data_IF_363170157209
#
_entry.id   IF_363170157209
#
_cell.length_a   1.000
_cell.length_b   1.000
_cell.length_c   1.000
_cell.angle_alpha   90.00
_cell.angle_beta   90.00
_cell.angle_gamma   90.00
#
_symmetry.space_group_name_H-M   'P 1'
#
loop_
_entity.id
_entity.type
_entity.pdbx_description
1 polymer ?
#
# COMPACT_ATOMS: atom_id res chain seq x y z
N UNK A 1 18.96 -11.54 -26.29
CA UNK A 1 17.96 -12.36 -25.44
C UNK A 1 17.35 -11.43 -23.88
N UNK A 2 18.25 -10.01 -23.83
CA UNK A 2 17.82 -9.22 -22.65
C UNK A 2 17.21 -8.41 -23.04
N UNK A 3 16.98 -7.53 -24.11
CA UNK A 3 16.01 -6.34 -24.50
C UNK A 3 14.40 -6.65 -24.27
N UNK A 4 14.27 -7.88 -24.93
CA UNK A 4 13.11 -8.04 -24.93
C UNK A 4 12.46 -8.58 -23.40
N UNK A 5 13.39 -8.71 -22.34
CA UNK A 5 12.10 -9.27 -21.15
C UNK A 5 12.51 -7.89 -20.43
N UNK A 6 13.21 -6.63 -20.79
CA UNK A 6 13.48 -5.83 -19.76
C UNK A 6 12.08 -4.47 -20.69
N UNK A 7 11.21 -4.83 -21.99
CA UNK A 7 10.24 -4.40 -22.22
C UNK A 7 9.13 -4.94 -21.62
N UNK A 8 9.29 -6.25 -21.48
CA UNK A 8 7.74 -6.97 -20.93
C UNK A 8 7.93 -7.00 -19.42
N UNK A 9 8.80 -6.26 -18.36
CA UNK A 9 8.75 -6.24 -17.40
C UNK A 9 8.36 -4.77 -17.09
N UNK A 10 8.90 -3.50 -17.91
CA UNK A 10 8.27 -2.26 -18.07
C UNK A 10 6.67 -1.70 -19.11
N UNK A 11 6.41 -3.07 -19.44
CA UNK A 11 4.77 -2.84 -19.32
C UNK A 11 3.82 -3.47 -18.35
N UNK A 12 4.60 -4.43 -17.31
CA UNK A 12 4.06 -4.85 -15.98
C UNK A 12 3.97 -3.62 -14.82
N UNK A 13 4.80 -2.84 -15.23
CA UNK A 13 4.85 -1.78 -13.78
C UNK A 13 3.98 -0.55 -14.15
N UNK A 14 3.17 -0.71 -13.14
CA UNK A 14 2.68 0.59 -13.09
C UNK A 14 2.68 2.42 -12.88
N UNK A 15 3.98 2.15 -11.98
CA UNK A 15 4.53 3.02 -12.22
C UNK A 15 6.14 2.91 -11.58
N UNK A 16 6.92 3.60 -11.89
CA UNK A 16 8.87 3.45 -12.12
C UNK A 16 9.46 4.58 -11.52
N UNK A 17 9.82 4.47 -10.10
CA UNK A 17 10.53 5.78 -9.70
C UNK A 17 12.21 5.15 -9.90
N UNK A 18 12.96 6.37 -10.53
CA UNK A 18 14.08 6.19 -10.82
C UNK A 18 14.97 7.62 -10.24
N UNK A 19 16.10 7.05 -9.64
CA UNK A 19 16.68 7.53 -8.58
C UNK A 19 16.37 8.99 -8.10
N UNK A 20 15.33 9.14 -7.15
CA UNK A 20 14.09 10.18 -6.64
C UNK A 20 15.64 10.47 -5.83
N UNK A 21 15.51 11.84 -5.90
CA UNK A 21 16.04 12.26 -4.51
C UNK A 21 15.29 13.59 -3.96
N UNK A 22 15.39 13.85 -3.03
CA UNK A 22 14.37 15.42 -2.32
C UNK A 22 16.04 15.90 -1.18
N UNK A 23 15.83 16.90 -1.59
CA UNK A 23 16.12 18.11 -0.93
C UNK A 23 15.28 19.28 -0.47
N UNK A 24 15.60 19.24 0.67
CA UNK A 24 14.88 20.50 1.50
C UNK A 24 15.63 21.73 1.71
N UNK A 25 15.61 23.02 1.03
CA UNK A 25 16.42 24.12 1.19
C UNK A 25 16.32 24.99 0.20
N UNK A 26 16.89 26.27 0.74
CA UNK A 26 16.90 26.90 -0.69
C UNK A 26 18.50 26.49 -1.93
N UNK A 27 18.10 26.88 -3.06
CA UNK A 27 19.21 26.47 -4.15
C UNK A 27 19.20 24.54 -3.87
N UNK A 28 18.39 23.48 -3.65
CA UNK A 28 18.97 22.41 -3.87
C UNK A 28 19.88 22.20 -4.86
N UNK A 29 19.61 22.47 -5.81
CA UNK A 29 21.11 22.20 -7.23
C UNK A 29 22.62 22.10 -7.09
N UNK A 30 22.99 23.31 -6.22
CA UNK A 30 23.83 23.27 -5.36
C UNK A 30 24.56 22.16 -4.87
N UNK A 31 23.80 21.65 -3.86
CA UNK A 31 24.01 20.45 -2.94
C UNK A 31 23.82 19.33 -3.48
N UNK A 32 22.74 19.36 -4.17
CA UNK A 32 23.21 17.76 -5.36
C UNK A 32 24.60 16.79 -5.22
N UNK A 33 25.12 17.74 -5.63
CA UNK A 33 26.51 16.41 -6.41
C UNK A 33 27.32 15.81 -5.07
N UNK A 34 27.29 17.00 -3.79
CA UNK A 34 27.76 16.19 -2.45
C UNK A 34 26.74 15.09 -2.13
N UNK A 35 25.22 15.35 -2.49
CA UNK A 35 24.52 14.01 -1.89
C UNK A 35 24.86 12.69 -2.63
N UNK A 36 25.29 13.35 -4.14
CA UNK A 36 25.93 11.85 -4.99
C UNK A 36 27.07 11.48 -4.56
N UNK A 37 28.39 12.03 -3.63
CA UNK A 37 29.41 11.87 -3.61
C UNK A 37 28.91 11.49 -2.09
N UNK A 38 27.95 10.99 -1.55
CA UNK A 38 27.72 9.89 -0.14
C UNK A 38 27.32 10.56 0.74
N UNK A 39 27.57 12.28 0.83
CA UNK A 39 27.75 12.98 2.05
C UNK A 39 26.35 13.05 3.41
N UNK A 40 26.94 12.50 4.10
CA UNK A 40 25.81 12.17 4.93
C UNK A 40 24.69 13.47 5.54
N UNK A 41 23.79 12.74 5.72
CA UNK A 41 22.39 13.90 6.18
C UNK A 41 22.53 14.91 7.08
N UNK A 42 23.35 14.36 8.48
CA UNK A 42 23.23 15.29 9.32
C UNK A 42 25.13 16.44 8.82
N UNK A 43 25.43 16.02 8.10
CA UNK A 43 26.79 16.86 7.43
C UNK A 43 25.76 18.01 6.43
N UNK A 44 25.15 17.31 5.49
CA UNK A 44 23.85 18.14 4.62
C UNK A 44 23.59 19.26 5.34
N UNK A 45 22.70 19.16 6.42
CA UNK A 45 22.30 20.14 7.35
C UNK A 45 23.14 20.73 7.89
N UNK A 46 24.29 20.29 8.71
CA UNK A 46 24.86 21.36 9.19
C UNK A 46 25.68 22.13 8.64
N UNK A 47 26.14 21.92 7.66
CA UNK A 47 27.24 22.28 6.31
C UNK A 47 26.03 23.33 5.58
N UNK A 48 25.34 23.07 5.32
CA UNK A 48 24.89 23.71 3.64
C UNK A 48 23.11 24.21 4.29
N UNK A 49 22.78 23.88 5.61
CA UNK A 49 21.35 24.39 6.23
C UNK A 49 19.92 23.18 5.04
N UNK A 50 20.37 22.37 4.51
CA UNK A 50 19.63 21.48 3.73
C UNK A 50 18.90 20.01 4.51
N UNK A 51 17.69 20.05 4.43
CA UNK A 51 17.21 18.23 5.06
C UNK A 51 17.58 17.46 3.75
N UNK A 52 18.06 16.62 3.62
CA UNK A 52 18.23 15.14 3.09
C UNK A 52 16.83 14.73 3.06
N UNK A 53 15.88 14.60 2.39
CA UNK A 53 14.09 13.56 3.14
C UNK A 53 14.30 12.39 2.12
N UNK A 54 14.75 12.66 0.82
CA UNK A 54 15.06 11.25 -0.02
C UNK A 54 16.00 11.02 -0.55
N UNK A 55 16.97 9.78 -0.61
CA UNK A 55 18.17 9.65 -1.43
C UNK A 55 18.51 8.58 -2.44
N UNK A 56 18.35 9.28 -3.76
CA UNK A 56 18.16 7.97 -4.57
C UNK A 56 17.45 6.67 -4.86
N UNK A 57 16.01 7.17 -4.36
CA UNK A 57 15.32 5.87 -4.55
C UNK A 57 14.43 5.59 -5.80
N UNK A 58 15.23 4.14 -6.00
CA UNK A 58 14.31 3.31 -7.38
C UNK A 58 13.44 2.47 -6.89
N UNK A 59 12.68 2.16 -7.42
CA UNK A 59 11.47 1.34 -7.21
C UNK A 59 10.12 1.38 -8.22
N UNK A 60 10.32 0.19 -8.51
CA UNK A 60 9.01 -0.48 -9.19
C UNK A 60 7.80 -0.79 -9.11
N UNK A 61 6.66 -0.69 -9.01
CA UNK A 61 5.05 -0.88 -9.14
C UNK A 61 4.54 -1.39 -10.06
N UNK A 62 4.28 -3.17 -9.58
CA UNK A 62 3.20 -3.71 -10.33
C UNK A 62 1.74 -3.15 -10.80
N UNK A 63 1.48 -3.42 -11.88
CA UNK A 63 0.35 -3.18 -12.11
C UNK A 63 -1.08 -3.91 -11.44
N UNK A 64 -2.05 -2.92 -10.56
CA UNK A 64 -2.95 -3.57 -10.35
C UNK A 64 -2.76 -4.56 -8.90
N UNK A 65 -1.95 -4.29 -8.38
CA UNK A 65 -0.94 -4.85 -7.06
C UNK A 65 -1.38 -3.60 -6.07
N UNK A 66 -0.98 -3.88 -4.76
CA UNK A 66 -0.61 -3.03 -3.29
C UNK A 66 0.67 -2.67 -3.27
N UNK A 67 1.13 -1.79 -3.28
CA UNK A 67 2.22 -1.42 -2.86
C UNK A 67 2.18 -0.83 -1.87
N UNK A 68 3.04 -1.68 -0.74
CA UNK A 68 3.08 -0.27 0.58
C UNK A 68 4.73 0.26 0.82
N UNK A 69 4.15 0.97 1.55
CA UNK A 69 5.42 1.70 1.46
C UNK A 69 5.74 2.44 3.20
N UNK A 70 6.46 1.36 3.62
CA UNK A 70 6.55 0.99 5.26
C UNK A 70 7.84 1.85 5.94
N UNK A 71 7.93 2.61 6.85
CA UNK A 71 9.11 3.00 7.67
C UNK A 71 8.33 4.01 8.84
N UNK A 72 9.38 4.34 9.91
CA UNK A 72 8.95 5.54 10.83
C UNK A 72 9.14 7.20 10.17
N UNK A 73 7.96 7.47 11.37
CA UNK A 73 7.95 8.68 11.07
C UNK A 73 9.57 9.49 11.03
N UNK A 74 8.97 10.65 9.35
CA UNK A 74 10.06 11.57 9.07
C UNK A 74 11.57 10.37 8.29
N UNK A 75 10.70 9.43 7.54
CA UNK A 75 11.66 8.12 6.49
C UNK A 75 11.61 8.80 5.34
N UNK A 76 10.67 9.84 5.02
CA UNK A 76 10.40 10.33 3.68
C UNK A 76 9.00 9.50 2.84
N UNK A 77 8.32 8.72 3.15
CA UNK A 77 6.96 8.01 2.75
C UNK A 77 6.33 8.68 2.12
N UNK A 78 5.20 9.91 2.93
CA UNK A 78 4.50 10.84 2.35
C UNK A 78 5.17 12.07 1.63
N UNK A 79 6.38 12.15 1.49
CA UNK A 79 7.05 12.69 0.58
C UNK A 79 7.42 11.88 -0.64
N UNK A 80 7.57 10.96 -0.86
CA UNK A 80 7.82 9.97 -1.68
C UNK A 80 6.23 9.63 -2.51
N UNK A 81 5.38 9.80 -2.31
CA UNK A 81 4.08 9.79 -2.19
C UNK A 81 3.68 11.00 -3.30
N UNK A 82 3.74 11.93 -2.42
CA UNK A 82 3.71 13.36 -3.10
C UNK A 82 4.50 13.51 -4.33
N UNK A 83 5.37 13.03 -4.28
CA UNK A 83 6.24 13.21 -5.88
C UNK A 83 5.62 12.25 -6.94
N UNK A 84 5.03 11.66 -6.88
CA UNK A 84 4.54 10.41 -7.67
C UNK A 84 3.07 11.36 -8.09
N UNK A 85 2.24 11.77 -7.09
CA UNK A 85 1.33 12.65 -7.51
C UNK A 85 1.85 14.38 -8.17
N UNK A 86 3.38 14.42 -8.03
CA UNK A 86 3.74 15.56 -8.22
C UNK A 86 3.45 16.73 -7.09
N UNK A 87 2.77 16.53 -6.45
CA UNK A 87 2.25 17.34 -5.33
C UNK A 87 3.63 18.69 -4.90
N UNK A 88 4.96 17.86 -5.03
CA UNK A 88 5.95 18.72 -4.36
C UNK A 88 7.43 17.72 -5.42
N UNK A 89 7.69 18.41 -5.68
CA UNK A 89 8.88 18.75 -7.47
C UNK A 89 10.37 18.06 -6.53
N UNK A 90 10.03 17.07 -7.34
CA UNK A 90 11.86 15.97 -6.02
C UNK A 90 12.86 16.76 -6.75
N UNK A 91 14.43 17.05 -5.86
CA UNK A 91 14.67 17.72 -6.43
C UNK A 91 16.26 16.75 -7.76
N UNK A 92 15.74 15.40 -7.99
CA UNK A 92 16.43 14.70 -8.66
C UNK A 92 15.68 13.49 -9.21
N UNK A 93 16.22 12.65 -10.36
CA UNK A 93 15.56 11.59 -10.58
C UNK A 93 14.39 11.51 -11.72
N UNK A 94 13.28 10.83 -11.90
CA UNK A 94 12.66 10.65 -12.99
C UNK A 94 11.37 10.02 -12.30
N UNK A 95 10.47 10.22 -12.85
CA UNK A 95 9.08 8.96 -12.28
C UNK A 95 8.22 8.62 -13.71
N UNK A 96 8.10 7.36 -13.83
CA UNK A 96 7.18 7.27 -14.73
C UNK A 96 6.04 6.67 -14.73
N UNK A 97 5.00 6.64 -15.06
CA UNK A 97 3.71 6.26 -14.56
C UNK A 97 3.15 5.77 -16.43
N UNK A 98 2.85 4.33 -15.88
CA UNK A 98 2.42 4.20 -17.87
C UNK A 98 3.69 4.32 -18.98
N UNK A 99 4.80 4.07 -18.76
CA UNK A 99 5.57 4.49 -19.62
C UNK A 99 6.01 6.13 -19.86
N UNK A 100 5.17 7.12 -19.31
CA UNK A 100 5.35 8.69 -19.48
C UNK A 100 5.76 9.25 -18.33
N UNK A 101 7.11 10.00 -18.45
CA UNK A 101 7.74 10.95 -17.39
C UNK A 101 6.68 11.77 -16.88
N UNK A 102 6.56 12.15 -15.74
CA UNK A 102 5.45 13.08 -15.15
C UNK A 102 5.82 14.39 -14.81
N UNK A 103 7.41 14.29 -14.72
CA UNK A 103 8.08 15.80 -14.62
C UNK A 103 8.26 16.63 -15.88
N UNK A 104 8.17 16.13 -17.07
CA UNK A 104 7.98 16.44 -18.16
C UNK A 104 6.76 16.83 -18.79
N UNK A 105 5.69 16.80 -17.96
CA UNK A 105 4.25 17.07 -17.80
C UNK A 105 4.54 18.84 -17.82
N UNK A 106 3.62 19.59 -19.05
CA UNK A 106 3.07 21.34 -18.48
C UNK A 106 2.39 21.19 -17.56
N UNK A 107 1.73 22.00 -17.11
CA UNK A 107 0.37 22.54 -16.14
C UNK A 107 -0.65 21.78 -16.72
N UNK A 108 -1.14 21.93 -17.94
CA UNK A 108 -2.55 21.51 -18.24
C UNK A 108 -2.13 20.01 -18.39
N UNK A 109 -1.11 19.35 -18.60
CA UNK A 109 -1.04 17.98 -19.04
C UNK A 109 -1.22 16.92 -17.38
N UNK A 110 -0.44 18.38 -16.64
CA UNK A 110 -0.28 17.69 -14.77
C UNK A 110 -1.87 17.67 -14.82
N UNK A 111 -2.30 19.02 -14.90
CA UNK A 111 -4.14 18.79 -14.39
C UNK A 111 -4.90 17.96 -15.05
N UNK A 112 -4.59 17.45 -16.02
CA UNK A 112 -5.30 16.20 -17.03
C UNK A 112 -5.11 15.05 -16.43
N UNK A 113 -3.58 14.54 -16.15
CA UNK A 113 -3.09 13.35 -15.45
C UNK A 113 -3.92 13.34 -13.83
N UNK A 114 -3.56 14.36 -12.91
CA UNK A 114 -4.68 14.15 -11.56
C UNK A 114 -5.81 14.02 -12.12
N UNK A 115 -6.58 14.58 -12.75
CA UNK A 115 -7.70 14.28 -12.96
C UNK A 115 -8.01 12.92 -13.89
N UNK A 116 -7.26 12.14 -13.93
CA UNK A 116 -7.83 10.75 -14.50
C UNK A 116 -7.04 9.68 -14.43
N UNK A 117 -5.26 9.45 -14.02
CA UNK A 117 -4.19 8.72 -13.41
C UNK A 117 -4.29 8.27 -12.34
N UNK A 118 -4.43 9.58 -11.18
CA UNK A 118 -4.37 9.54 -10.34
C UNK A 118 -5.24 9.84 -9.63
N UNK A 119 -5.59 9.08 -7.92
CA UNK A 119 -5.97 9.57 -7.07
C UNK A 119 -5.61 9.32 -5.89
N UNK A 120 -5.62 10.18 -4.33
CA UNK A 120 -5.30 10.48 -3.20
C UNK A 120 -6.17 10.46 -2.22
N UNK A 121 -6.17 9.55 -1.25
CA UNK A 121 -6.58 9.55 0.17
C UNK A 121 -5.91 9.81 0.75
N UNK A 122 -5.89 11.15 2.37
CA UNK A 122 -4.98 11.67 2.95
C UNK A 122 -5.30 10.86 4.08
N UNK A 123 -4.66 11.56 5.09
CA UNK A 123 -4.36 10.64 6.54
C UNK A 123 -5.72 11.30 7.25
N UNK A 124 -6.00 12.74 7.20
CA UNK A 124 -6.73 13.18 7.67
C UNK A 124 -8.19 13.54 6.32
N UNK A 125 -9.28 13.13 6.74
CA UNK A 125 -10.34 12.91 5.40
C UNK A 125 -10.52 13.89 4.49
N UNK A 126 -9.83 14.86 5.12
CA UNK A 126 -9.51 16.21 3.74
C UNK A 126 -11.43 16.32 3.15
N UNK A 127 -12.38 16.02 3.83
CA UNK A 127 -14.04 16.44 2.88
C UNK A 127 -14.03 17.96 3.04
N UNK A 128 -14.63 18.44 2.53
CA UNK A 128 -15.54 19.91 2.17
C UNK A 128 -16.40 20.05 3.10
N UNK A 129 -16.11 20.51 4.15
CA UNK A 129 -17.07 20.97 5.14
C UNK A 129 -18.46 21.20 4.72
N UNK A 130 -18.43 21.87 3.84
CA UNK A 130 -19.94 23.00 3.29
C UNK A 130 -20.47 22.33 2.83
N UNK A 131 -19.90 21.34 2.02
CA UNK A 131 -20.50 20.61 1.04
C UNK A 131 -21.22 18.76 1.43
N UNK A 132 -22.17 18.27 0.59
CA UNK A 132 -22.98 17.22 1.18
C UNK A 132 -21.69 16.28 1.05
N UNK A 133 -22.10 14.94 1.46
CA UNK A 133 -21.52 13.83 0.89
C UNK A 133 -21.58 13.28 -0.73
N UNK A 134 -22.94 13.45 -1.20
CA UNK A 134 -23.15 13.32 -2.57
C UNK A 134 -21.91 14.43 -3.50
N UNK A 135 -22.14 15.39 -3.06
CA UNK A 135 -20.84 16.82 -3.72
C UNK A 135 -19.62 16.27 -2.98
N UNK A 136 -19.36 15.78 -2.00
CA UNK A 136 -17.72 14.90 -1.68
C UNK A 136 -17.26 14.17 -2.87
N UNK A 137 -18.02 12.91 -3.02
CA UNK A 137 -17.79 11.66 -3.93
C UNK A 137 -17.70 12.75 -5.50
N UNK A 138 -18.69 13.76 -5.60
CA UNK A 138 -18.76 13.84 -7.18
C UNK A 138 -17.72 15.41 -7.63
N UNK A 139 -16.84 15.37 -6.30
CA UNK A 139 -15.97 16.88 -6.59
C UNK A 139 -14.84 16.22 -7.42
N UNK A 140 -14.59 14.90 -7.58
CA UNK A 140 -13.23 15.07 -8.66
C UNK A 140 -14.16 14.47 -10.24
N UNK A 141 -15.36 14.07 -10.12
CA UNK A 141 -15.70 13.96 -11.06
C UNK A 141 -16.56 15.66 -11.75
N UNK A 142 -16.55 16.66 -11.27
CA UNK A 142 -16.71 17.93 -11.68
C UNK A 142 -15.63 18.61 -11.80
N UNK A 143 -14.09 18.26 -11.42
CA UNK A 143 -13.01 18.77 -12.11
C UNK A 143 -13.15 18.05 -13.54
N UNK A 144 -13.51 17.21 -14.03
CA UNK A 144 -13.26 16.28 -14.86
C UNK A 144 -13.98 16.78 -16.11
N UNK A 145 -14.71 17.89 -15.72
CA UNK A 145 -16.11 18.57 -16.25
C UNK A 145 -17.24 16.78 -17.01
N UNK A 146 -17.45 16.30 -15.98
CA UNK A 146 -18.51 15.39 -16.55
C UNK A 146 -20.06 16.46 -16.55
N UNK A 147 -20.63 15.39 -16.63
CA UNK A 147 -22.48 16.34 -16.80
C UNK A 147 -22.63 16.13 -15.32
N UNK A 148 -23.55 17.45 -14.95
CA UNK A 148 -24.31 16.98 -13.30
C UNK A 148 -24.86 15.87 -13.33
N UNK A 149 -25.82 15.44 -14.15
CA UNK A 149 -26.58 13.97 -13.90
C UNK A 149 -25.37 13.11 -13.78
N UNK A 150 -24.55 12.58 -14.76
CA UNK A 150 -23.69 11.47 -14.70
C UNK A 150 -22.65 12.00 -13.40
N UNK A 151 -22.31 12.71 -12.32
CA UNK A 151 -21.62 13.27 -11.83
C UNK A 151 -22.60 12.68 -10.26
N UNK A 152 -24.00 13.08 -10.60
CA UNK A 152 -24.88 12.71 -9.54
C UNK A 152 -25.17 11.27 -9.43
N UNK A 153 -25.48 10.64 -10.59
CA UNK A 153 -25.74 8.77 -10.64
C UNK A 153 -24.41 7.93 -10.16
N UNK A 154 -22.85 8.64 -10.87
CA UNK A 154 -21.89 7.95 -10.34
C UNK A 154 -21.66 8.00 -9.04
N UNK A 155 -21.80 9.14 -8.36
CA UNK A 155 -21.24 9.83 -6.98
C UNK A 155 -22.15 8.68 -5.58
N UNK A 156 -23.82 8.60 -6.46
CA UNK A 156 -24.95 7.97 -5.80
C UNK A 156 -24.02 6.31 -5.71
N UNK A 157 -23.99 5.59 -6.60
CA UNK A 157 -23.68 4.95 -6.76
C UNK A 157 -22.22 4.12 -5.68
N UNK A 158 -21.17 5.33 -5.75
CA UNK A 158 -20.25 4.93 -4.66
C UNK A 158 -20.43 5.01 -3.61
N UNK A 159 -21.40 5.85 -3.06
CA UNK A 159 -21.75 6.31 -2.07
C UNK A 159 -22.86 4.95 -1.57
N UNK A 160 -23.44 4.07 -2.18
CA UNK A 160 -23.86 3.31 -1.41
C UNK A 160 -23.03 1.99 -1.74
N UNK A 161 -21.60 1.53 -2.86
CA UNK A 161 -20.86 1.05 -2.89
C UNK A 161 -20.30 0.93 -1.63
N UNK A 162 -19.80 1.97 -0.65
CA UNK A 162 -18.74 2.09 0.73
C UNK A 162 -19.69 2.08 2.10
N UNK A 163 -21.22 1.37 1.64
CA UNK A 163 -22.35 0.99 2.57
C UNK A 163 -22.44 2.55 3.54
N UNK A 164 -23.02 3.44 2.46
CA UNK A 164 -23.18 4.83 3.19
C UNK A 164 -24.40 5.71 1.84
N UNK A 165 -25.30 4.42 1.74
CA UNK A 165 -27.21 4.88 1.15
C UNK A 165 -27.47 5.42 1.92
N UNK A 166 -28.38 6.21 1.93
CA UNK A 166 -29.23 7.52 2.73
C UNK A 166 -28.57 8.23 3.65
N UNK A 167 -27.11 8.57 3.27
CA UNK A 167 -26.68 9.69 3.89
C UNK A 167 -26.19 11.03 2.42
N UNK A 168 -26.73 10.66 1.48
CA UNK A 168 -26.23 11.43 0.27
C UNK A 168 -26.33 12.89 0.82
N UNK A 169 -27.22 13.22 1.39
CA UNK A 169 -27.40 14.79 1.72
C UNK A 169 -26.81 14.91 3.31
N UNK A 170 -26.31 13.68 3.84
CA UNK A 170 -25.52 14.17 5.10
C UNK A 170 -24.31 15.98 5.10
N UNK A 171 -23.75 16.22 5.95
CA UNK A 171 -22.63 16.70 6.01
C UNK A 171 -21.70 15.75 6.65
N UNK A 172 -20.13 16.55 6.42
CA UNK A 172 -19.15 15.22 7.15
C UNK A 172 -19.26 15.37 8.57
N UNK A 173 -19.67 17.08 9.12
CA UNK A 173 -19.95 16.50 10.90
C UNK A 173 -20.86 16.02 11.15
N UNK A 174 -22.04 15.24 10.77
CA UNK A 174 -22.71 14.75 10.85
C UNK A 174 -22.62 12.72 10.61
N UNK A 175 -20.90 12.77 10.26
CA UNK A 175 -20.56 11.31 10.12
C UNK A 175 -19.51 11.19 11.52
N UNK A 176 -19.36 10.08 11.54
CA UNK A 176 -18.18 8.76 12.29
C UNK A 176 -17.08 9.51 11.46
N UNK A 177 -15.96 9.02 12.23
CA UNK A 177 -14.63 9.20 11.59
C UNK A 177 -14.48 8.20 10.35
N UNK A 178 -14.74 6.88 10.90
CA UNK A 178 -15.08 5.50 9.66
C UNK A 178 -15.71 6.03 8.42
N UNK A 179 -17.03 6.67 8.48
CA UNK A 179 -17.69 7.30 7.81
C UNK A 179 -17.16 8.02 7.06
N UNK A 180 -16.49 9.21 7.07
CA UNK A 180 -15.67 9.90 6.56
C UNK A 180 -14.69 9.64 5.73
N UNK A 181 -14.26 8.71 6.36
CA UNK A 181 -13.12 7.64 5.46
C UNK A 181 -13.49 7.20 4.28
N UNK A 182 -14.66 6.83 4.42
CA UNK A 182 -15.75 5.68 3.30
C UNK A 182 -15.57 6.59 2.26
N UNK A 183 -16.24 8.18 2.84
CA UNK A 183 -16.78 9.30 1.74
C UNK A 183 -15.17 9.28 0.98
N UNK A 184 -14.14 10.00 1.89
CA UNK A 184 -12.77 9.80 0.96
C UNK A 184 -12.16 8.57 0.05
N UNK A 185 -12.59 7.43 0.32
CA UNK A 185 -12.15 6.54 -0.53
C UNK A 185 -13.00 6.45 -1.71
N UNK A 186 -14.59 6.79 -1.17
CA UNK A 186 -15.58 6.31 -2.93
C UNK A 186 -15.35 7.89 -3.56
N UNK A 187 -14.83 9.14 -2.83
CA UNK A 187 -14.82 10.46 -3.52
C UNK A 187 -13.24 10.06 -4.66
N UNK A 188 -12.53 9.51 -4.29
CA UNK A 188 -10.72 8.74 -4.86
C UNK A 188 -11.40 8.19 -5.92
N UNK A 189 -11.95 7.03 -5.71
CA UNK A 189 -12.48 5.61 -6.73
C UNK A 189 -13.41 6.41 -7.64
N UNK A 190 -14.08 7.51 -7.42
CA UNK A 190 -15.62 7.96 -8.28
C UNK A 190 -14.98 8.37 -9.31
N UNK A 191 -13.85 8.77 -9.14
CA UNK A 191 -12.95 9.39 -10.90
C UNK A 191 -12.18 8.49 -11.63
N UNK A 192 -12.47 7.38 -11.07
CA UNK A 192 -11.84 5.98 -12.61
C UNK A 192 -10.54 5.65 -12.27
N UNK A 193 -9.41 6.94 -11.87
CA UNK A 193 -8.28 6.96 -12.04
C UNK A 193 -7.64 5.12 -11.62
N UNK A 194 -6.83 4.81 -12.37
CA UNK A 194 -6.32 3.63 -12.24
C UNK A 194 -5.19 3.57 -11.22
N UNK A 195 -4.57 4.68 -11.06
CA UNK A 195 -3.72 4.40 -9.35
C UNK A 195 -4.05 4.91 -8.04
N UNK A 196 -4.69 4.46 -7.28
CA UNK A 196 -4.76 5.22 -5.55
C UNK A 196 -3.85 5.07 -4.58
N UNK A 197 -3.56 6.38 -4.60
CA UNK A 197 -2.22 6.84 -3.52
C UNK A 197 -2.87 6.57 -1.98
N UNK A 198 -2.30 6.77 -1.46
CA UNK A 198 -3.07 6.38 0.20
C UNK A 198 -2.13 7.19 1.15
N UNK A 199 -2.12 7.99 2.22
CA UNK A 199 -0.68 8.48 3.08
C UNK A 199 -1.51 8.56 4.61
N UNK A 200 -1.24 7.22 4.74
CA UNK A 200 -1.59 6.88 6.86
C UNK A 200 -2.81 6.85 6.60
N UNK A 201 -3.83 6.33 5.64
CA UNK A 201 -5.47 6.54 5.85
C UNK A 201 -6.36 5.96 6.78
N UNK A 202 -5.56 5.25 7.67
CA UNK A 202 -6.46 4.36 8.51
C UNK A 202 -5.57 5.07 10.09
N UNK A 203 -4.78 5.77 10.24
CA UNK A 203 -4.05 5.70 11.57
C UNK A 203 -4.60 6.32 12.43
N UNK A 204 -6.15 7.21 12.06
CA UNK A 204 -6.51 7.54 12.93
C UNK A 204 -8.25 7.20 13.18
N UNK A 205 -8.10 5.65 12.73
CA UNK A 205 -9.31 5.06 13.28
C UNK A 205 -9.26 3.76 14.53
N UNK A 206 -10.20 3.71 14.97
CA UNK A 206 -10.07 2.66 16.19
C UNK A 206 -9.84 1.34 15.55
N UNK A 207 -9.49 0.35 16.11
CA UNK A 207 -9.34 -0.95 15.59
C UNK A 207 -10.42 -1.56 14.99
N UNK A 208 -11.39 -1.51 15.19
CA UNK A 208 -12.55 -2.72 14.07
C UNK A 208 -12.62 -1.71 13.52
N UNK A 209 -13.54 -0.60 13.43
CA UNK A 209 -13.31 0.59 11.85
C UNK A 209 -12.37 0.12 11.14
N UNK A 210 -11.18 -0.27 11.21
CA UNK A 210 -9.47 0.02 10.44
C UNK A 210 -9.56 -1.18 9.91
N UNK A 211 -10.02 -2.60 10.59
CA UNK A 211 -10.16 -3.71 10.13
C UNK A 211 -10.85 -3.73 8.42
N UNK A 212 -12.44 -3.48 8.89
CA UNK A 212 -13.25 -3.29 8.16
C UNK A 212 -13.44 -2.49 6.56
N UNK A 213 -12.70 -1.04 7.47
CA UNK A 213 -11.99 -0.34 6.32
C UNK A 213 -10.66 -0.74 5.35
N UNK A 214 -10.02 -2.14 5.95
CA UNK A 214 -9.12 -2.35 4.88
C UNK A 214 -9.69 -4.17 4.22
N UNK A 215 -10.80 -4.61 4.85
CA UNK A 215 -12.01 -5.65 4.05
C UNK A 215 -12.48 -4.85 2.84
N UNK A 216 -12.72 -3.90 3.06
CA UNK A 216 -13.40 -2.83 1.96
C UNK A 216 -12.70 -2.22 1.26
N UNK A 217 -11.36 -2.52 1.77
CA UNK A 217 -10.23 -1.98 0.26
C UNK A 217 -9.56 -2.69 -0.42
N UNK A 218 -9.53 -4.46 0.08
CA UNK A 218 -9.40 -5.60 -0.58
C UNK A 218 -10.65 -5.96 -1.47
N UNK A 219 -11.40 -5.99 -1.21
CA UNK A 219 -12.88 -6.27 -2.01
C UNK A 219 -12.62 -5.42 -3.31
N UNK A 220 -12.38 -4.09 -3.03
CA UNK A 220 -12.28 -2.78 -3.92
C UNK A 220 -11.65 -3.27 -4.70
N UNK A 221 -10.39 -3.39 -4.13
CA UNK A 221 -9.05 -3.59 -5.11
C UNK A 221 -8.84 -4.91 -5.77
N UNK A 222 -9.66 -5.89 -5.43
CA UNK A 222 -9.92 -7.39 -6.56
C UNK A 222 -10.67 -6.92 -7.48
N UNK A 223 -12.24 -6.47 -6.81
CA UNK A 223 -12.68 -6.25 -8.34
C UNK A 223 -12.82 -5.13 -9.41
N UNK A 224 -11.84 -4.05 -8.91
CA UNK A 224 -11.76 -2.98 -9.92
C UNK A 224 -10.29 -3.16 -10.92
N UNK A 225 -9.44 -3.58 -10.27
CA UNK A 225 -7.57 -4.27 -10.39
C UNK A 225 -6.79 -3.22 -10.65
N UNK A 226 -7.17 -2.20 -9.26
CA UNK A 226 -6.29 -0.58 -9.28
C UNK A 226 -5.37 -1.31 -9.16
N UNK A 227 -4.28 -0.17 -9.17
CA UNK A 227 -2.97 0.05 -8.30
C UNK A 227 -2.88 1.04 -7.03
N UNK A 228 -2.03 0.49 -6.33
CA UNK A 228 -2.47 1.06 -4.81
C UNK A 228 -1.49 1.10 -4.06
N UNK A 229 -0.92 2.51 -4.12
CA UNK A 229 -0.01 2.44 -3.10
C UNK A 229 0.10 3.52 -1.89
N UNK A 230 0.02 2.66 -0.95
CA UNK A 230 -0.47 2.55 0.72
C UNK A 230 0.63 2.60 1.82
N UNK A 231 0.32 4.01 1.90
CA UNK A 231 1.68 4.71 3.27
C UNK A 231 1.67 3.76 4.17
N UNK A 232 1.99 2.77 5.20
CA UNK A 232 1.74 3.26 6.83
C UNK A 232 3.18 2.59 7.38
N UNK A 233 2.92 2.97 8.71
CA UNK A 233 3.80 3.05 9.75
C UNK A 233 3.12 1.65 10.58
N UNK A 234 2.61 0.84 10.50
CA UNK A 234 1.97 -0.44 11.32
C UNK A 234 2.33 -1.75 10.32
N UNK A 235 3.30 -2.53 10.70
CA UNK A 235 3.65 -3.36 10.40
C UNK A 235 2.41 -4.81 9.94
N UNK A 236 1.48 -5.38 11.15
CA UNK A 236 0.20 -5.47 10.67
C UNK A 236 -0.74 -5.74 9.56
N UNK A 237 -0.53 -4.07 8.79
CA UNK A 237 -1.62 -3.24 8.06
C UNK A 237 -0.68 -3.95 6.80
N UNK A 238 0.94 -3.63 6.50
CA UNK A 238 1.56 -4.04 5.59
C UNK A 238 1.80 -5.31 5.17
N UNK A 239 1.51 -6.43 5.84
CA UNK A 239 1.62 -7.73 6.04
C UNK A 239 0.01 -7.76 5.43
N UNK A 240 -0.76 -7.80 6.51
CA UNK A 240 -1.86 -7.76 5.54
C UNK A 240 -2.99 -7.25 4.32
N UNK A 241 -1.95 -6.11 3.78
CA UNK A 241 -2.88 -5.64 2.46
C UNK A 241 -1.76 -5.66 1.51
N UNK A 242 -0.76 -5.97 2.00
CA UNK A 242 0.21 -5.46 1.06
C UNK A 242 0.69 -6.73 -0.14
N UNK A 243 0.81 -6.91 -1.50
CA UNK A 243 1.53 -7.62 -2.59
C UNK A 243 3.15 -7.62 -1.91
N UNK A 244 3.44 -5.98 -2.27
CA UNK A 244 4.90 -5.42 -2.09
C UNK A 244 5.26 -4.94 -1.09
N UNK A 245 6.06 -4.71 -0.10
CA UNK A 245 6.63 -4.11 0.90
C UNK A 245 7.93 -3.32 0.84
N UNK A 246 7.86 -1.97 0.75
CA UNK A 246 9.02 -0.81 0.52
C UNK A 246 9.14 -0.25 1.96
N UNK A 247 10.41 -0.71 2.29
CA UNK A 247 10.79 -0.01 3.51
C UNK A 247 11.87 0.95 3.45
N UNK A 248 11.31 2.19 4.03
CA UNK A 248 12.13 3.37 4.11
C UNK A 248 12.91 3.51 5.43
N UNK A 249 14.11 3.95 5.36
CA UNK A 249 14.76 4.35 6.43
C UNK A 249 15.67 5.70 6.27
N UNK A 250 15.42 6.66 7.17
CA UNK A 250 16.45 7.83 6.91
C UNK A 250 16.27 8.53 5.18
N UNK A 251 14.93 8.33 4.57
CA UNK A 251 15.41 8.72 2.90
C UNK A 251 15.76 7.73 2.23
N UNK A 252 16.11 6.82 2.24
CA UNK A 252 16.61 5.83 1.84
C UNK A 252 15.57 4.00 2.03
N UNK A 253 15.87 3.32 0.93
CA UNK A 253 14.83 2.47 0.33
C UNK A 253 15.92 1.69 0.85
N UNK A 254 15.43 0.55 2.10
CA UNK A 254 16.24 -0.36 2.83
C UNK A 254 15.62 -1.59 2.03
N UNK A 255 14.68 -2.25 2.19
CA UNK A 255 14.50 -3.42 1.90
C UNK A 255 13.38 -3.23 0.80
N UNK A 256 12.94 -3.83 -0.31
CA UNK A 256 11.67 -4.36 -0.86
C UNK A 256 11.50 -5.62 -1.34
N UNK A 257 10.19 -6.57 -1.30
CA UNK A 257 9.82 -7.45 -2.15
C UNK A 257 8.62 -8.02 -1.15
N UNK A 258 8.05 -9.41 -1.80
CA UNK A 258 6.97 -10.10 -0.76
C UNK A 258 6.93 -9.91 0.56
N UNK A 259 5.66 -9.71 1.27
CA UNK A 259 5.48 -9.62 2.98
C UNK A 259 6.38 -10.82 3.55
N UNK A 260 5.83 -11.77 2.57
CA UNK A 260 6.80 -13.31 3.65
C UNK A 260 7.89 -12.95 3.42
N UNK A 261 8.83 -12.54 2.53
CA UNK A 261 10.25 -12.53 2.00
C UNK A 261 10.97 -11.28 3.12
N UNK A 262 10.23 -10.44 3.96
CA UNK A 262 10.21 -9.12 4.57
C UNK A 262 10.44 -9.94 6.01
N UNK A 263 9.86 -10.54 6.67
CA UNK A 263 9.01 -12.16 7.96
C UNK A 263 10.31 -13.09 7.53
N UNK A 264 10.46 -13.60 6.59
CA UNK A 264 11.64 -15.11 6.71
C UNK A 264 13.00 -14.36 6.60
N UNK A 265 13.00 -13.08 5.75
CA UNK A 265 14.56 -13.09 5.66
C UNK A 265 14.71 -11.18 5.66
N UNK A 266 14.81 -10.90 6.73
CA UNK A 266 14.70 -8.93 7.12
C UNK A 266 16.51 -9.31 6.88
N UNK A 267 16.82 -8.04 5.97
CA UNK A 267 18.05 -7.70 5.28
C UNK A 267 19.33 -7.39 6.50
N UNK A 268 18.24 -6.95 7.26
CA UNK A 268 19.17 -5.92 8.73
C UNK A 268 18.37 -6.11 9.97
N UNK A 269 19.03 -6.03 11.04
CA UNK A 269 18.38 -5.87 12.45
C UNK A 269 17.61 -4.79 12.72
N UNK A 270 17.31 -3.35 12.20
CA UNK A 270 16.14 -2.77 12.29
C UNK A 270 15.29 -2.69 11.38
N UNK A 271 15.42 -3.96 10.53
CA UNK A 271 13.91 -4.54 10.01
C UNK A 271 13.57 -5.72 11.09
N UNK A 272 14.56 -6.31 11.40
CA UNK A 272 14.00 -7.50 11.97
C UNK A 272 13.10 -6.91 13.46
N UNK A 273 13.91 -5.66 14.09
CA UNK A 273 13.04 -5.14 15.02
C UNK A 273 11.76 -4.25 14.91
N UNK A 274 11.64 -3.98 13.65
CA UNK A 274 10.50 -3.46 13.25
C UNK A 274 9.24 -4.26 13.24
N UNK A 275 9.59 -5.72 12.83
CA UNK A 275 8.80 -6.71 12.59
C UNK A 275 8.42 -7.66 13.40
N UNK A 276 9.34 -7.19 14.74
CA UNK A 276 9.29 -8.17 15.40
C UNK A 276 7.90 -8.51 16.07
N UNK A 277 6.52 -7.26 16.48
CA UNK A 277 5.17 -7.10 16.80
C UNK A 277 4.46 -7.90 16.01
N UNK A 278 4.67 -8.58 14.44
CA UNK A 278 3.71 -8.69 13.67
C UNK A 278 3.20 -9.65 14.31
N UNK A 279 1.80 -9.97 14.24
CA UNK A 279 0.78 -11.25 14.35
C UNK A 279 1.06 -12.41 13.85
N UNK A 280 2.04 -13.08 13.56
CA UNK A 280 2.41 -14.12 12.59
C UNK A 280 1.45 -15.15 12.68
N UNK A 281 0.55 -15.39 13.57
CA UNK A 281 -0.45 -16.35 13.81
C UNK A 281 -1.63 -15.81 13.06
N UNK A 282 -2.09 -14.44 12.75
CA UNK A 282 -3.21 -14.01 11.83
C UNK A 282 -2.56 -13.43 10.63
N UNK A 283 -1.12 -13.28 10.30
CA UNK A 283 -0.70 -13.07 8.86
C UNK A 283 -0.16 -13.80 8.30
N UNK A 284 0.34 -14.90 8.50
CA UNK A 284 1.18 -15.77 7.97
C UNK A 284 -0.47 -17.16 8.11
N UNK A 285 -0.19 -17.66 6.15
CA UNK A 285 -0.56 -18.68 6.12
C UNK A 285 -0.31 -20.09 6.42
N UNK A 286 -0.72 -21.42 6.68
CA UNK A 286 -0.27 -22.65 7.12
C UNK A 286 0.12 -22.92 5.61
N UNK A 287 -0.08 -22.78 4.14
CA UNK A 287 0.44 -23.30 2.79
C UNK A 287 1.71 -22.38 2.62
N UNK A 288 2.32 -21.64 3.72
CA UNK A 288 4.01 -21.14 4.06
C UNK A 288 4.59 -21.95 4.61
N UNK A 289 4.34 -22.93 6.08
CA UNK A 289 5.16 -23.96 6.98
C UNK A 289 5.00 -25.08 5.94
N UNK A 290 4.16 -25.51 5.00
CA UNK A 290 3.87 -26.46 4.85
C UNK A 290 4.56 -27.63 4.10
N UNK A 291 5.38 -28.75 4.92
CA UNK A 291 6.18 -29.24 4.39
C UNK A 291 6.22 -31.03 4.45
N UNK A 292 7.03 -31.37 3.25
CA UNK A 292 7.03 -32.88 2.89
C UNK A 292 5.93 -33.35 1.64
N UNK A 293 6.23 -34.71 1.33
CA UNK A 293 5.53 -35.27 0.64
C UNK A 293 4.41 -35.71 0.98
N UNK A 294 3.31 -35.66 0.61
CA UNK A 294 1.91 -36.13 0.50
C UNK A 294 1.52 -37.68 1.00
N UNK A 295 2.07 -37.94 2.49
CA UNK A 295 1.65 -39.27 3.11
C UNK A 295 0.55 -39.12 3.85
N UNK A 296 0.26 -40.13 4.06
CA UNK A 296 -1.39 -40.43 4.47
C UNK A 296 -1.11 -39.40 5.85
N UNK A 297 -2.14 -38.61 5.47
CA UNK A 297 -2.44 -37.54 7.05
C UNK A 297 -3.34 -38.20 7.17
N UNK A 298 -3.85 -38.71 8.61
CA UNK A 298 -4.84 -38.64 9.84
C UNK A 298 -5.64 -37.64 9.75
N UNK A 299 -4.90 -36.53 9.80
CA UNK A 299 -5.61 -35.52 10.15
C UNK A 299 -6.87 -34.57 9.92
N UNK A 300 -7.52 -33.52 9.36
CA UNK A 300 -8.34 -32.79 8.44
C UNK A 300 -8.06 -32.14 7.47
N UNK A 301 -8.02 -32.10 6.35
CA UNK A 301 -7.68 -30.65 5.08
C UNK A 301 -7.99 -29.70 5.67
N UNK A 302 -6.48 -28.64 5.44
CA UNK A 302 -7.10 -27.20 6.28
C UNK A 302 -6.48 -26.36 4.63
N UNK A 303 -7.12 -25.66 4.25
CA UNK A 303 -7.36 -24.98 3.33
C UNK A 303 -5.69 -23.97 3.26
N UNK A 304 -4.68 -24.31 2.26
CA UNK A 304 -3.45 -23.32 2.42
C UNK A 304 -3.93 -22.14 3.02
N UNK A 305 -4.47 -21.15 2.48
CA UNK A 305 -4.91 -19.47 3.20
C UNK A 305 -5.32 -19.78 4.19
N UNK A 306 -5.54 -20.51 5.00
CA UNK A 306 -5.70 -20.75 6.36
C UNK A 306 -4.70 -20.18 7.17
N UNK A 307 -4.72 -19.01 8.18
CA UNK A 307 -3.92 -18.58 8.63
C UNK A 307 -3.42 -19.48 9.99
N UNK A 308 -2.13 -19.20 10.39
CA UNK A 308 -1.77 -20.28 11.60
C UNK A 308 -2.64 -20.14 12.73
N UNK A 309 -2.99 -18.99 13.05
CA UNK A 309 -4.05 -18.93 14.37
C UNK A 309 -5.21 -19.82 14.19
N UNK A 310 -6.11 -20.04 13.26
CA UNK A 310 -6.66 -20.73 12.91
C UNK A 310 -6.40 -22.24 13.18
N UNK A 311 -5.56 -22.60 12.13
CA UNK A 311 -5.23 -23.94 12.04
C UNK A 311 -4.39 -24.43 13.22
N UNK A 312 -4.10 -24.10 13.89
CA UNK A 312 -3.70 -24.37 15.43
C UNK A 312 -5.04 -24.35 16.18
N UNK A 313 -6.31 -23.59 16.25
CA UNK A 313 -7.28 -24.16 16.51
C UNK A 313 -7.89 -25.55 16.44
N UNK A 314 -8.17 -25.71 15.04
CA UNK A 314 -8.50 -26.77 14.55
C UNK A 314 -7.94 -28.03 14.57
N UNK A 315 -6.25 -28.06 15.05
CA UNK A 315 -5.61 -28.89 15.38
C UNK A 315 -5.48 -28.97 16.74
N UNK A 316 -5.77 -28.23 17.82
CA UNK A 316 -6.06 -28.91 19.33
C UNK A 316 -6.63 -29.94 18.97
N UNK A 317 -8.01 -30.14 18.02
CA UNK A 317 -8.85 -31.22 18.31
C UNK A 317 -7.93 -32.87 18.16
N UNK A 318 -7.06 -32.38 17.56
CA UNK A 318 -6.22 -34.01 16.73
C UNK A 318 -4.57 -33.21 17.07
N UNK A 319 -4.60 -33.26 18.53
CA UNK A 319 -2.50 -33.06 18.71
C UNK A 319 -2.10 -34.10 18.11
N UNK A 320 -2.25 -34.84 17.83
CA UNK A 320 -1.02 -35.84 17.68
C UNK A 320 -0.90 -36.87 15.90
N UNK A 321 -1.43 -35.66 15.09
CA UNK A 321 -2.04 -36.24 13.76
C UNK A 321 -1.26 -34.88 12.88
N UNK A 322 -0.83 -35.36 11.81
CA UNK A 322 -0.60 -34.42 10.97
C UNK A 322 -1.95 -33.94 9.92
N UNK A 323 -2.20 -33.01 9.84
CA UNK A 323 -3.17 -32.02 9.25
C UNK A 323 -2.55 -32.10 7.27
N UNK A 324 -3.33 -32.44 6.60
CA UNK A 324 -2.71 -32.38 5.03
C UNK A 324 -3.00 -30.78 4.56
N UNK A 325 -2.16 -30.13 3.67
CA UNK A 325 -2.46 -28.54 3.65
C UNK A 325 -2.55 -29.31 2.16
N UNK A 326 -4.09 -28.39 1.73
CA UNK A 326 -4.63 -28.16 0.39
C UNK A 326 -4.98 -27.12 -0.14
N UNK A 327 -4.97 -27.02 -1.42
CA UNK A 327 -4.98 -25.76 -2.08
C UNK A 327 -6.30 -25.58 -2.14
N UNK A 328 -7.13 -24.58 -2.74
CA UNK A 328 -8.58 -24.18 -2.64
C UNK A 328 -9.57 -25.20 -3.71
N UNK A 329 -8.78 -25.47 -4.38
CA UNK A 329 -9.06 -26.73 -5.09
C UNK A 329 -9.11 -28.10 -4.83
N UNK A 330 -8.46 -28.47 -3.65
CA UNK A 330 -8.01 -29.72 -3.17
C UNK A 330 -6.85 -30.44 -3.47
N UNK A 331 -5.91 -29.85 -4.14
CA UNK A 331 -4.92 -30.37 -4.62
C UNK A 331 -4.12 -30.41 -3.29
N UNK A 332 -3.23 -31.54 -3.08
CA UNK A 332 -2.82 -31.33 -1.87
C UNK A 332 -1.15 -30.36 -2.02
N UNK A 333 -0.34 -29.95 -1.08
CA UNK A 333 0.51 -29.08 -0.81
C UNK A 333 1.97 -29.80 0.48
N UNK A 334 1.27 -30.67 1.32
CA UNK A 334 2.13 -30.64 1.77
C UNK A 334 1.37 -31.39 3.05
N UNK A 335 2.26 -31.09 4.24
CA UNK A 335 1.63 -31.44 6.06
C UNK A 335 2.18 -30.67 7.06
N UNK A 336 1.50 -29.92 8.03
CA UNK A 336 1.90 -29.37 9.01
C UNK A 336 1.01 -30.16 10.04
N UNK A 337 2.22 -29.86 11.85
CA UNK A 337 1.78 -30.28 12.53
C UNK A 337 1.44 -29.38 13.39
N UNK A 338 0.44 -29.38 15.02
CA UNK A 338 0.54 -28.38 15.61
C UNK A 338 1.81 -27.96 16.04
N UNK A 339 2.73 -28.52 16.35
CA UNK A 339 4.16 -28.33 16.75
C UNK A 339 4.23 -27.45 15.83
N UNK A 340 4.51 -27.61 14.52
CA UNK A 340 5.24 -26.59 13.28
C UNK A 340 4.58 -25.44 13.31
N UNK A 341 3.35 -25.69 13.33
CA UNK A 341 2.19 -24.34 13.43
C UNK A 341 2.69 -23.53 14.65
N UNK A 342 2.81 -24.07 16.02
CA UNK A 342 2.84 -23.43 17.13
C UNK A 342 4.08 -22.35 16.64
N UNK A 343 5.32 -23.00 16.49
CA UNK A 343 6.62 -22.76 16.18
C UNK A 343 7.01 -22.07 15.08
N UNK A 344 6.14 -22.23 14.51
CA UNK A 344 5.85 -21.07 13.01
C UNK A 344 5.73 -19.58 13.76
N UNK A 345 4.49 -19.67 14.22
CA UNK A 345 3.82 -18.44 15.32
C UNK A 345 4.47 -17.81 16.08
N UNK A 346 5.65 -18.66 17.38
CA UNK A 346 6.76 -18.09 18.01
C UNK A 346 7.94 -17.66 17.41
N UNK A 347 8.23 -18.24 16.31
CA UNK A 347 9.68 -17.34 15.51
C UNK A 347 9.49 -16.02 15.18
N UNK A 348 10.58 -15.80 16.25
CA UNK A 348 11.15 -14.08 16.28
C UNK A 348 11.85 -13.86 15.41
#
# INVERSE_FOLDING_TARGET
MDETHGQIEEMQSAIVLQRLTKLFGPTPSDVLPFVHQGLDKNKIFNEHGHVLALRDISLKIETGKVQIIMGLSGSGKSTLLRHINRLIEPSAGRILIRGRDVLSLDKQELRKFRQHQISMVFQRFALLPHRTIQDNVAFGLSAQKATSSAQRETANTWVHKVGLGGYENSFPAQLSGGMQQRVGLARALATGAECLLMDEPFSALDPLIRTEMQDLLLELQSELGKTIIFVTHDPDEAVRLGDNIAILKDGELIQHGAPMQILTSPKNDYIRTFIQDVNRGRVVSVGTIANGETKTCDGPDIVATTPLAEAARLLTNHPDVSARVVTEKGHPLGSVTLTSVVEAMAAR
#
